data_IF_015174415825
#
_entry.id   IF_015174415825
#
_cell.length_a   1.000
_cell.length_b   1.000
_cell.length_c   1.000
_cell.angle_alpha   90.00
_cell.angle_beta   90.00
_cell.angle_gamma   90.00
#
_symmetry.space_group_name_H-M   'P 1'
#
loop_
_entity.id
_entity.type
_entity.pdbx_description
1 polymer ?
#
# COMPACT_ATOMS: atom_id res chain seq x y z
N UNK A 1 0.99 -84.92 10.84
CA UNK A 1 1.76 -83.26 10.47
C UNK A 1 1.45 -82.33 10.16
N UNK A 2 0.72 -81.48 10.24
CA UNK A 2 0.42 -79.77 9.60
C UNK A 2 1.44 -78.70 9.76
N UNK A 3 2.16 -78.02 8.71
CA UNK A 3 3.07 -77.08 8.85
C UNK A 3 1.98 -75.80 8.66
N UNK A 4 2.03 -74.60 10.03
CA UNK A 4 1.73 -73.91 10.48
C UNK A 4 2.58 -72.48 9.26
N UNK A 5 1.45 -71.40 8.66
CA UNK A 5 1.97 -70.86 7.90
C UNK A 5 1.79 -69.44 8.84
N UNK A 6 2.94 -68.57 8.98
CA UNK A 6 2.97 -67.51 9.57
C UNK A 6 2.51 -66.46 8.47
N UNK A 7 1.79 -65.34 8.52
CA UNK A 7 2.06 -64.08 7.64
C UNK A 7 2.88 -63.47 8.37
N UNK A 8 4.03 -63.02 7.77
CA UNK A 8 4.45 -61.58 7.75
C UNK A 8 4.03 -60.53 7.08
N UNK A 9 3.60 -59.40 8.56
CA UNK A 9 2.97 -58.30 8.48
C UNK A 9 4.23 -57.23 7.60
N UNK A 10 4.12 -56.57 6.97
CA UNK A 10 5.01 -55.89 5.96
C UNK A 10 4.59 -54.54 6.60
N UNK A 11 5.13 -53.45 7.56
CA UNK A 11 4.42 -52.25 7.83
C UNK A 11 5.12 -51.54 6.82
N UNK A 12 4.50 -51.22 6.13
CA UNK A 12 4.43 -49.93 5.13
C UNK A 12 4.57 -48.69 5.71
N UNK A 13 5.74 -47.81 5.80
CA UNK A 13 5.85 -45.88 6.72
C UNK A 13 5.76 -45.15 5.74
N UNK A 14 4.31 -44.71 5.30
CA UNK A 14 4.28 -43.69 4.56
C UNK A 14 4.52 -42.18 5.21
N UNK A 15 5.79 -41.77 4.83
CA UNK A 15 6.29 -40.73 5.51
C UNK A 15 5.64 -39.67 4.89
N UNK A 16 4.41 -38.99 5.36
CA UNK A 16 3.74 -38.02 4.58
C UNK A 16 4.72 -36.37 4.82
N UNK A 17 5.11 -36.13 3.81
CA UNK A 17 6.02 -35.61 3.78
C UNK A 17 4.96 -34.02 3.55
N UNK A 18 4.90 -33.32 4.94
CA UNK A 18 3.78 -32.17 5.03
C UNK A 18 5.26 -30.59 4.29
N UNK A 19 4.37 -30.50 3.03
CA UNK A 19 5.29 -29.38 2.75
C UNK A 19 4.82 -27.97 3.55
N UNK A 20 5.59 -28.39 4.31
CA UNK A 20 4.83 -25.85 4.74
C UNK A 20 5.31 -25.11 3.84
N UNK A 21 4.43 -25.08 3.10
CA UNK A 21 4.17 -24.07 2.24
C UNK A 21 3.88 -22.94 3.27
N UNK A 22 4.93 -21.87 3.53
CA UNK A 22 5.28 -20.67 4.08
C UNK A 22 4.36 -19.10 3.65
N UNK A 23 3.10 -19.76 3.70
CA UNK A 23 1.86 -18.45 3.67
C UNK A 23 2.84 -17.15 4.22
N UNK A 24 3.54 -16.54 3.27
CA UNK A 24 3.64 -14.84 3.87
C UNK A 24 2.57 -14.72 3.81
N UNK A 25 2.30 -13.98 4.94
CA UNK A 25 0.81 -13.01 5.07
C UNK A 25 0.82 -12.00 3.88
N UNK A 26 -0.23 -11.68 2.79
CA UNK A 26 -0.54 -10.39 2.28
C UNK A 26 -0.15 -9.25 3.04
N UNK A 27 0.92 -8.52 2.46
CA UNK A 27 0.93 -7.56 2.65
C UNK A 27 -0.65 -6.52 2.71
N UNK A 28 -0.62 -5.19 3.79
CA UNK A 28 -1.97 -4.74 3.64
C UNK A 28 -2.04 -3.93 2.36
N UNK A 29 -3.36 -3.61 1.72
CA UNK A 29 -3.72 -3.43 0.86
C UNK A 29 -4.73 -1.81 1.15
N UNK A 30 -4.25 -0.42 0.42
CA UNK A 30 -4.69 0.54 1.11
C UNK A 30 -6.00 0.35 -0.19
N UNK A 31 -7.03 1.44 -0.07
CA UNK A 31 -8.44 1.18 -1.10
C UNK A 31 -8.86 2.62 -1.57
N UNK A 32 -8.46 3.06 -2.62
CA UNK A 32 -8.74 4.31 -3.32
C UNK A 32 -10.16 4.41 -3.79
N UNK A 33 -11.18 5.33 -3.80
CA UNK A 33 -12.68 5.85 -4.11
C UNK A 33 -12.52 6.66 -4.73
N UNK A 34 -13.08 6.73 -5.74
CA UNK A 34 -13.48 8.04 -6.62
C UNK A 34 -14.34 7.67 -8.00
N UNK A 35 -15.16 8.51 -8.29
CA UNK A 35 -15.61 8.70 -9.52
C UNK A 35 -16.71 7.45 -9.84
N UNK A 36 -17.33 6.84 -8.64
CA UNK A 36 -17.95 5.66 -8.92
C UNK A 36 -16.93 4.18 -9.00
N UNK A 37 -16.00 4.35 -8.80
CA UNK A 37 -14.80 3.19 -8.90
C UNK A 37 -14.26 3.02 -8.05
N UNK A 38 -13.29 1.90 -7.78
CA UNK A 38 -12.88 1.36 -6.41
C UNK A 38 -11.56 1.26 -6.83
N UNK A 39 -10.43 1.25 -6.16
CA UNK A 39 -8.93 0.29 -6.84
C UNK A 39 -8.07 0.01 -5.26
N UNK A 40 -8.15 -1.34 -5.16
CA UNK A 40 -6.55 -1.57 -4.16
C UNK A 40 -5.65 -1.78 -4.45
N UNK A 41 -5.07 -1.04 -3.61
CA UNK A 41 -3.22 -0.97 -4.29
C UNK A 41 -2.76 -1.45 -3.60
N UNK A 42 -1.39 -2.47 -3.48
CA UNK A 42 -0.43 -3.17 -2.78
C UNK A 42 0.85 -2.18 -2.50
N UNK A 43 1.63 -2.15 -1.56
CA UNK A 43 2.59 -1.44 -1.09
C UNK A 43 3.35 -1.12 -2.52
N UNK A 44 3.48 0.08 -2.57
CA UNK A 44 4.66 0.37 -4.12
C UNK A 44 6.12 0.61 -3.54
N UNK A 45 6.27 1.06 -1.75
CA UNK A 45 7.55 1.04 -1.27
C UNK A 45 7.19 -0.11 0.06
N UNK A 46 7.88 -0.87 0.47
CA UNK A 46 8.13 -1.37 1.70
C UNK A 46 9.73 -1.45 2.16
N UNK A 47 9.65 -0.90 3.60
CA UNK A 47 10.99 -1.32 3.87
C UNK A 47 11.28 -2.03 5.37
N UNK A 48 11.78 -2.92 5.65
CA UNK A 48 12.26 -4.00 6.79
C UNK A 48 12.93 -3.20 7.50
N UNK A 49 12.75 -3.81 9.02
CA UNK A 49 13.26 -2.41 10.14
C UNK A 49 13.95 -3.50 10.51
N UNK A 50 15.25 -3.05 10.83
CA UNK A 50 16.36 -4.16 12.08
C UNK A 50 16.45 -3.84 13.33
N UNK A 51 16.68 -5.02 14.14
CA UNK A 51 16.55 -4.82 15.87
C UNK A 51 16.58 -3.14 16.22
N UNK A 52 17.47 -2.31 16.06
CA UNK A 52 17.93 -0.73 16.04
C UNK A 52 16.38 0.12 15.73
N UNK A 53 15.36 -0.51 15.08
CA UNK A 53 14.46 0.27 14.46
C UNK A 53 15.20 1.01 13.15
N UNK A 54 16.26 0.64 12.39
CA UNK A 54 16.73 1.51 11.35
C UNK A 54 16.52 0.15 9.94
N UNK A 55 16.69 1.21 9.26
CA UNK A 55 16.03 0.63 7.60
C UNK A 55 16.93 -0.56 7.29
N UNK A 56 16.71 -1.79 7.64
CA UNK A 56 17.56 -2.46 6.69
C UNK A 56 17.89 -2.72 5.48
N UNK A 57 16.61 -2.87 4.77
CA UNK A 57 15.96 -3.02 3.42
C UNK A 57 14.73 -2.41 2.87
N UNK A 58 14.94 -1.77 1.50
CA UNK A 58 13.43 -1.08 1.30
C UNK A 58 13.56 -2.21 -0.49
N UNK A 59 12.05 -2.66 -0.51
CA UNK A 59 11.88 -3.19 -1.52
C UNK A 59 11.11 -2.10 -2.19
N UNK A 60 11.44 -0.72 -3.41
CA UNK A 60 10.94 -0.57 -4.29
C UNK A 60 10.16 -0.67 -6.12
N UNK A 61 8.88 -0.89 -5.87
CA UNK A 61 7.63 -1.79 -6.95
C UNK A 61 7.12 -0.59 -7.49
N UNK A 62 7.36 -0.09 -8.92
CA UNK A 62 6.34 1.08 -9.15
C UNK A 62 5.52 0.39 -9.92
N UNK A 63 5.62 -0.75 -10.20
CA UNK A 63 4.42 -1.48 -10.81
C UNK A 63 2.84 -1.72 -10.13
N UNK A 64 3.44 -1.62 -9.10
CA UNK A 64 2.03 -1.79 -7.94
C UNK A 64 1.25 -0.27 -8.02
N UNK A 65 1.50 0.67 -8.42
CA UNK A 65 1.35 1.46 -8.67
C UNK A 65 -0.37 1.22 -9.19
N UNK A 66 -1.36 2.20 -8.80
CA UNK A 66 -2.70 1.70 -9.71
C UNK A 66 -2.93 2.63 -10.58
N UNK A 67 -4.47 2.98 -10.92
CA UNK A 67 -4.14 4.10 -11.98
C UNK A 67 -6.18 4.03 -11.52
N UNK A 68 -6.76 5.59 -11.29
CA UNK A 68 -8.16 5.79 -11.45
C UNK A 68 -8.50 7.39 -12.28
N UNK A 69 -9.74 7.07 -13.17
CA UNK A 69 -10.33 8.09 -13.63
C UNK A 69 -10.71 8.88 -12.80
N UNK A 70 -10.19 10.20 -12.33
CA UNK A 70 -10.98 11.33 -11.60
C UNK A 70 -10.93 12.99 -12.42
N UNK A 71 -12.10 12.91 -11.91
CA UNK A 71 -12.58 14.47 -13.10
C UNK A 71 -11.70 15.78 -11.99
N UNK A 72 -11.42 17.11 -12.26
CA UNK A 72 -11.23 17.72 -11.51
C UNK A 72 -12.34 18.64 -10.51
N UNK A 73 -11.74 19.03 -9.42
CA UNK A 73 -12.02 18.96 -8.42
C UNK A 73 -13.05 17.86 -8.02
N UNK A 74 -13.36 16.90 -8.39
CA UNK A 74 -13.79 15.72 -7.75
C UNK A 74 -12.80 15.19 -6.03
N UNK A 75 -13.68 14.88 -5.21
CA UNK A 75 -13.00 13.92 -4.09
C UNK A 75 -12.62 12.76 -4.37
N UNK A 76 -11.87 12.26 -3.20
CA UNK A 76 -11.25 10.77 -3.59
C UNK A 76 -11.10 10.34 -2.18
N UNK A 77 -12.23 9.31 -2.46
CA UNK A 77 -11.66 8.57 -0.76
C UNK A 77 -10.70 7.32 -0.63
N UNK A 78 -10.02 7.07 0.69
CA UNK A 78 -9.30 6.61 1.22
C UNK A 78 -9.57 5.86 1.99
N UNK A 79 -9.26 4.48 2.00
CA UNK A 79 -9.66 3.74 3.00
C UNK A 79 -8.01 3.00 3.22
N UNK A 80 -8.32 2.71 4.54
CA UNK A 80 -6.51 2.08 4.64
C UNK A 80 -7.30 0.70 5.84
N UNK A 81 -6.71 -0.53 6.05
CA UNK A 81 -6.78 -1.39 6.84
C UNK A 81 -6.03 -0.86 8.24
N UNK A 82 -6.89 -2.06 8.69
CA UNK A 82 -6.95 -1.98 10.61
C UNK A 82 -4.99 -2.25 11.12
N UNK A 83 -4.87 -3.02 10.36
CA UNK A 83 -3.53 -3.49 10.82
C UNK A 83 -2.14 -2.43 9.88
N UNK A 84 -2.83 -1.43 8.86
CA UNK A 84 -1.88 -0.57 8.05
C UNK A 84 -0.97 0.13 9.46
N UNK A 85 -1.95 0.28 10.96
CA UNK A 85 -0.77 1.05 11.98
C UNK A 85 -0.77 2.70 12.01
N UNK A 86 -1.14 3.46 13.15
CA UNK A 86 -0.52 4.61 13.17
C UNK A 86 0.66 4.90 13.48
N UNK A 87 1.31 6.37 12.87
CA UNK A 87 0.46 7.29 12.19
C UNK A 87 0.74 6.75 10.60
N UNK A 88 -0.32 7.39 9.63
CA UNK A 88 -0.32 8.02 8.71
C UNK A 88 -0.97 8.69 8.25
N UNK A 89 -0.49 9.38 6.60
CA UNK A 89 -0.69 10.31 6.19
C UNK A 89 -0.92 10.23 4.41
N UNK A 90 -1.37 11.16 3.89
CA UNK A 90 -2.02 11.29 2.79
C UNK A 90 -0.94 12.32 1.73
N UNK A 91 0.09 12.16 1.27
CA UNK A 91 0.54 13.10 0.01
C UNK A 91 -0.04 13.64 -1.33
N UNK A 92 -0.58 14.37 -1.94
CA UNK A 92 -0.70 14.34 -2.94
C UNK A 92 -0.17 15.53 -3.91
N UNK A 93 -0.25 15.10 -5.04
CA UNK A 93 0.14 16.44 -5.82
C UNK A 93 -1.08 16.51 -7.25
N UNK A 94 -1.02 17.57 -7.29
CA UNK A 94 -2.07 18.27 -8.15
C UNK A 94 -1.65 19.23 -9.49
N UNK A 95 -2.61 19.54 -10.45
CA UNK A 95 -2.56 20.89 -11.37
C UNK A 95 -3.82 21.51 -11.31
N UNK A 96 -3.43 23.06 -10.72
CA UNK A 96 -4.40 23.61 -10.55
C UNK A 96 -5.07 23.93 -12.18
N UNK A 97 -5.67 25.14 -12.20
CA UNK A 97 -6.14 25.78 -13.69
C UNK A 97 -6.16 25.97 -14.40
N UNK A 98 -4.73 26.54 -13.80
CA UNK A 98 -3.54 27.20 -15.44
C UNK A 98 -2.73 26.33 -15.59
N UNK A 99 -3.00 24.84 -14.96
CA UNK A 99 -1.71 23.47 -15.24
C UNK A 99 -0.57 23.64 -14.66
N UNK A 100 -0.26 24.66 -13.86
CA UNK A 100 1.03 23.99 -12.73
C UNK A 100 0.65 23.41 -11.56
N UNK A 101 1.85 22.24 -11.65
CA UNK A 101 2.15 21.34 -10.35
C UNK A 101 2.10 22.33 -9.09
N UNK A 102 1.30 21.58 -8.24
CA UNK A 102 2.27 21.98 -6.73
C UNK A 102 1.54 20.44 -5.80
N UNK A 103 2.17 20.41 -4.49
CA UNK A 103 1.91 18.95 -4.04
C UNK A 103 1.41 19.96 -2.73
N UNK A 104 0.94 19.02 -1.66
CA UNK A 104 0.52 18.85 -0.52
C UNK A 104 0.32 17.60 0.09
N UNK A 105 -0.26 17.70 1.38
CA UNK A 105 0.17 16.84 2.00
C UNK A 105 -1.96 16.90 3.57
N UNK A 106 -2.06 15.88 3.84
CA UNK A 106 -2.74 15.76 4.48
C UNK A 106 -1.86 16.28 6.08
N UNK A 107 -2.86 16.27 7.27
CA UNK A 107 -2.22 15.84 8.78
C UNK A 107 -1.71 14.62 9.18
N UNK A 108 -0.52 14.46 9.90
CA UNK A 108 -0.60 13.11 10.21
C UNK A 108 -1.40 12.59 11.18
N UNK A 109 -2.36 11.38 10.72
CA UNK A 109 -3.26 10.67 11.63
C UNK A 109 -3.04 9.67 12.77
N UNK A 110 -3.02 9.90 13.46
CA UNK A 110 -2.73 9.30 15.16
C UNK A 110 -3.85 8.33 15.75
N UNK A 111 -5.16 8.82 15.40
CA UNK A 111 -5.89 8.54 16.21
C UNK A 111 -6.67 7.23 15.88
N UNK A 112 -6.01 6.54 15.19
CA UNK A 112 -6.47 4.95 14.76
C UNK A 112 -7.48 4.83 13.49
N UNK A 113 -8.21 6.33 12.75
CA UNK A 113 -8.66 6.41 11.80
C UNK A 113 -8.58 5.67 10.38
N UNK A 114 -9.74 4.71 9.58
CA UNK A 114 -9.28 4.27 8.76
C UNK A 114 -9.80 4.74 7.62
N UNK A 115 -9.88 5.80 7.88
CA UNK A 115 -10.74 6.69 6.28
C UNK A 115 -10.25 8.09 6.48
N UNK A 116 -10.57 8.46 5.05
CA UNK A 116 -10.12 9.81 4.92
C UNK A 116 -10.46 10.58 3.36
N UNK A 117 -11.41 11.28 3.18
CA UNK A 117 -11.47 12.31 2.24
C UNK A 117 -10.79 13.08 1.83
N UNK A 118 -9.75 12.93 0.72
CA UNK A 118 -9.02 13.98 -0.07
C UNK A 118 -9.69 14.96 -0.95
N UNK A 119 -9.84 16.33 -0.35
CA UNK A 119 -10.64 17.37 -1.04
C UNK A 119 -9.32 17.92 -2.08
N UNK A 120 -9.40 18.06 -3.52
CA UNK A 120 -9.21 18.94 -3.89
C UNK A 120 -8.26 20.43 -3.83
N UNK A 121 -7.10 20.83 -3.79
CA UNK A 121 -6.96 22.18 -2.56
C UNK A 121 -7.90 23.31 -3.30
N UNK A 122 -8.70 23.17 -4.46
CA UNK A 122 -9.33 24.52 -5.23
C UNK A 122 -10.51 24.10 -6.34
N UNK A 123 -11.53 24.54 -6.97
CA UNK A 123 -11.90 25.11 -7.91
C UNK A 123 -10.70 24.45 -9.04
N UNK A 124 -11.74 23.66 -10.20
CA UNK A 124 -10.72 23.08 -11.41
C UNK A 124 -9.62 22.68 -10.71
N UNK A 125 -9.12 22.15 -9.95
CA UNK A 125 -7.94 21.50 -9.32
C UNK A 125 -7.92 20.37 -9.87
N UNK A 126 -7.01 19.33 -10.41
CA UNK A 126 -7.05 18.46 -10.99
C UNK A 126 -5.84 17.48 -9.81
N UNK A 127 -6.55 16.60 -9.44
CA UNK A 127 -5.11 15.77 -8.73
C UNK A 127 -4.96 14.63 -9.78
N UNK A 128 -3.47 14.42 -9.39
CA UNK A 128 -2.38 13.75 -10.51
C UNK A 128 -1.62 12.32 -10.09
N UNK A 129 -1.60 12.64 -8.45
CA UNK A 129 -1.04 11.64 -7.87
C UNK A 129 -1.39 11.38 -6.45
N UNK A 130 -1.64 10.61 -5.63
CA UNK A 130 -2.09 10.02 -4.31
C UNK A 130 -1.25 9.06 -3.42
N UNK A 131 -0.77 9.28 -2.90
CA UNK A 131 0.31 8.51 -1.78
C UNK A 131 0.15 8.55 -0.37
N UNK A 132 -0.41 7.04 0.02
CA UNK A 132 -0.63 7.26 1.28
C UNK A 132 0.41 6.39 1.64
N UNK A 133 1.23 7.11 3.33
CA UNK A 133 2.57 6.68 3.72
C UNK A 133 2.28 6.44 5.23
N UNK A 134 3.14 5.81 5.61
CA UNK A 134 2.72 4.90 7.04
C UNK A 134 4.47 4.17 7.33
N UNK A 135 4.81 4.19 8.62
CA UNK A 135 5.56 3.34 9.29
C UNK A 135 7.03 4.36 9.15
N UNK A 136 6.19 5.33 10.01
CA UNK A 136 7.50 6.91 9.81
C UNK A 136 8.77 6.58 10.63
N UNK A 137 9.99 6.69 10.00
CA UNK A 137 11.16 6.73 10.64
C UNK A 137 11.86 7.57 10.57
N UNK A 138 12.74 8.31 11.80
CA UNK A 138 13.63 8.96 11.61
C UNK A 138 14.72 9.00 10.69
N UNK A 139 15.03 9.47 10.00
CA UNK A 139 16.62 9.38 8.97
C UNK A 139 17.41 11.07 8.75
N UNK A 140 18.28 10.75 7.73
CA UNK A 140 18.84 11.72 7.74
C UNK A 140 19.14 11.82 6.28
N UNK A 141 18.92 13.12 5.34
CA UNK A 141 18.43 13.74 4.57
C UNK A 141 20.10 13.65 3.51
N UNK A 142 20.49 13.74 2.29
CA UNK A 142 21.14 14.16 2.03
C UNK A 142 22.60 15.54 2.36
N UNK A 143 21.81 16.55 3.09
CA UNK A 143 22.43 17.40 3.59
C UNK A 143 22.44 17.32 5.12
N UNK A 144 22.50 16.09 5.50
CA UNK A 144 22.50 15.70 7.15
C UNK A 144 21.35 16.21 7.83
N UNK A 145 20.37 16.89 7.86
CA UNK A 145 19.07 17.13 8.04
C UNK A 145 18.37 16.22 8.96
N UNK A 146 17.47 16.08 10.24
CA UNK A 146 16.75 14.74 10.19
C UNK A 146 15.25 15.29 9.84
N UNK A 147 15.19 13.95 9.05
CA UNK A 147 13.82 14.06 8.16
C UNK A 147 12.74 12.51 8.94
N UNK A 148 11.47 12.98 8.75
CA UNK A 148 10.44 11.61 9.24
C UNK A 148 10.45 10.88 7.35
N UNK A 149 11.45 9.91 7.33
CA UNK A 149 10.85 8.86 5.91
C UNK A 149 10.04 7.66 6.49
N UNK A 150 9.38 8.02 5.31
CA UNK A 150 8.16 6.53 5.22
C UNK A 150 8.43 5.29 4.57
N UNK A 151 8.24 4.21 5.66
CA UNK A 151 8.99 2.72 5.34
C UNK A 151 7.87 2.02 4.41
N UNK A 152 7.28 3.00 4.46
CA UNK A 152 5.68 1.83 3.36
C UNK A 152 4.77 3.37 2.38
N UNK A 153 4.64 2.57 1.44
CA UNK A 153 3.60 3.40 0.74
C UNK A 153 2.75 3.06 -0.41
N UNK A 154 1.83 3.31 -0.46
CA UNK A 154 0.47 3.09 -1.74
C UNK A 154 0.35 4.58 -2.50
N UNK A 155 0.53 4.18 -3.56
CA UNK A 155 0.83 4.93 -4.84
C UNK A 155 -0.60 4.82 -5.82
N UNK A 156 -1.54 5.62 -6.13
CA UNK A 156 -2.66 5.87 -6.89
C UNK A 156 -2.02 7.30 -7.98
N UNK A 157 -2.04 6.97 -9.14
CA UNK A 157 -1.79 7.48 -10.65
C UNK A 157 -3.09 8.15 -10.91
N UNK A 158 -3.54 9.24 -10.78
CA UNK A 158 -4.94 10.04 -11.13
C UNK A 158 -4.81 10.33 -12.79
N UNK A 159 -5.77 9.77 -13.38
CA UNK A 159 -5.65 10.29 -15.19
C UNK A 159 -6.91 10.95 -15.35
N UNK A 160 -7.24 12.11 -15.82
CA UNK A 160 -7.92 13.28 -16.10
C UNK A 160 -9.14 12.43 -16.53
N UNK A 161 -10.15 12.81 -16.60
CA UNK A 161 -11.60 12.41 -17.16
C UNK A 161 -11.41 13.06 -18.84
N UNK A 162 -11.16 12.12 -19.95
CA UNK A 162 -11.57 12.54 -21.54
C UNK A 162 -12.73 13.78 -21.06
N UNK A 163 -12.84 15.05 -22.04
CA UNK A 163 -14.10 15.58 -22.01
C UNK A 163 -14.56 14.96 -23.22
N UNK A 164 -16.48 15.53 -22.74
CA UNK A 164 -16.96 14.39 -23.42
C UNK A 164 -17.32 15.37 -24.99
N UNK A 165 -17.02 14.85 -25.70
CA UNK A 165 -17.36 15.50 -26.74
C UNK A 165 -18.75 15.05 -27.32
N UNK A 166 -19.51 16.42 -27.01
CA UNK A 166 -20.78 16.55 -27.26
C UNK A 166 -21.35 16.91 -29.16
#
# INVERSE_FOLDING_TARGET
MRPAFRPVAAAGLIAAGVLATSCTAPRPGVTFYGNRASVAVEPGLWCTLGTNQQISSCLADPTKYAHLTLGSGQPLQISVPGDLGAPWLVAFEYKDAAGKTSSGRSELFRDGRLAYTLQPPGAGTQLTRVEVQAGFVLGLDPSGATVFAATRTWVLVILPRPPVVS
#
